data_IF_039987341868
#
_entry.id   IF_039987341868
#
_cell.length_a   1.000
_cell.length_b   1.000
_cell.length_c   1.000
_cell.angle_alpha   90.00
_cell.angle_beta   90.00
_cell.angle_gamma   90.00
#
_symmetry.space_group_name_H-M   'P 1'
#
loop_
_entity.id
_entity.type
_entity.pdbx_description
1 polymer ?
#
# COMPACT_ATOMS: atom_id res chain seq x y z
N UNK A 1 -22.15 -4.44 -18.66
CA UNK A 1 -20.94 -4.78 -18.56
C UNK A 1 -19.55 -3.28 -18.74
N UNK A 2 -19.57 -3.18 -19.81
CA UNK A 2 -18.38 -2.34 -20.18
C UNK A 2 -18.13 -1.31 -19.44
N UNK A 3 -19.29 -0.47 -18.47
CA UNK A 3 -18.95 0.38 -17.63
C UNK A 3 -18.57 -0.16 -16.49
N UNK A 4 -18.92 -1.66 -15.77
CA UNK A 4 -18.25 -2.07 -15.30
C UNK A 4 -16.76 -2.12 -15.00
N UNK A 5 -16.44 -2.53 -16.23
CA UNK A 5 -14.37 -2.51 -16.29
C UNK A 5 -14.09 -1.40 -16.57
N UNK A 6 -14.67 -0.44 -17.29
CA UNK A 6 -14.39 0.82 -16.94
C UNK A 6 -14.12 1.20 -15.33
N UNK A 7 -15.00 1.43 -14.61
CA UNK A 7 -15.17 2.19 -13.10
C UNK A 7 -14.47 1.14 -12.27
N UNK A 8 -13.62 -0.48 -12.64
CA UNK A 8 -12.74 -1.43 -11.74
C UNK A 8 -11.51 -0.87 -12.31
N UNK A 9 -11.15 -1.03 -13.91
CA UNK A 9 -9.82 -0.01 -14.45
C UNK A 9 -9.57 1.58 -13.86
N UNK A 10 -10.34 2.28 -13.48
CA UNK A 10 -10.43 3.66 -12.98
C UNK A 10 -9.87 3.73 -11.61
N UNK A 11 -10.64 2.66 -10.33
CA UNK A 11 -10.51 2.59 -9.43
C UNK A 11 -8.98 1.92 -9.00
N UNK A 12 -8.22 0.99 -10.04
CA UNK A 12 -7.13 0.43 -9.72
C UNK A 12 -5.95 1.22 -9.95
N UNK A 13 -6.18 2.11 -11.21
CA UNK A 13 -5.43 3.52 -11.83
C UNK A 13 -5.48 4.39 -10.55
N UNK A 14 -6.33 4.90 -10.06
CA UNK A 14 -6.51 5.16 -8.71
C UNK A 14 -5.73 4.98 -7.50
N UNK A 15 -5.82 3.83 -7.25
CA UNK A 15 -5.02 3.30 -6.39
C UNK A 15 -3.51 3.07 -6.44
N UNK A 16 -3.21 2.83 -7.70
CA UNK A 16 -1.55 3.27 -8.07
C UNK A 16 -1.19 4.57 -7.72
N UNK A 17 -1.91 5.29 -8.56
CA UNK A 17 -1.15 6.56 -8.13
C UNK A 17 -1.40 6.86 -6.90
N UNK A 18 -2.45 6.74 -6.03
CA UNK A 18 -2.01 6.95 -4.50
C UNK A 18 -0.66 6.28 -3.95
N UNK A 19 -0.50 4.89 -4.11
CA UNK A 19 0.47 4.03 -3.88
C UNK A 19 1.83 5.04 -4.16
N UNK A 20 1.80 5.13 -5.77
CA UNK A 20 2.97 5.96 -6.29
C UNK A 20 3.44 7.14 -5.17
N UNK A 21 2.67 8.08 -4.79
CA UNK A 21 2.83 9.30 -4.41
C UNK A 21 3.03 8.71 -2.81
N UNK A 22 2.16 8.08 -1.84
CA UNK A 22 2.91 7.52 -0.63
C UNK A 22 4.10 6.83 -0.60
N UNK A 23 4.99 6.23 -1.90
CA UNK A 23 5.92 6.35 -1.76
C UNK A 23 6.86 6.84 -1.77
N UNK A 24 6.73 7.77 -2.83
CA UNK A 24 7.74 8.89 -3.03
C UNK A 24 7.73 10.30 -2.36
N UNK A 25 6.94 10.09 -1.66
CA UNK A 25 6.69 10.97 -0.23
C UNK A 25 7.62 10.99 0.95
N UNK A 26 8.60 10.31 1.30
CA UNK A 26 9.72 9.55 2.22
C UNK A 26 11.07 9.43 1.54
N UNK A 27 12.02 9.21 1.96
CA UNK A 27 13.70 8.36 2.20
C UNK A 27 13.56 7.79 2.81
N UNK A 28 13.27 7.98 4.13
CA UNK A 28 12.82 6.89 4.99
C UNK A 28 11.94 5.77 4.88
N UNK A 29 12.96 4.86 4.36
CA UNK A 29 11.94 3.36 4.54
C UNK A 29 10.80 2.80 5.40
N UNK A 30 11.36 3.10 6.43
CA UNK A 30 9.99 2.71 7.58
C UNK A 30 8.69 3.37 7.70
N UNK A 31 9.10 5.01 7.19
CA UNK A 31 7.86 5.93 6.75
C UNK A 31 7.26 5.84 5.31
N UNK A 32 8.20 5.35 4.66
CA UNK A 32 7.64 4.67 3.11
C UNK A 32 6.66 4.02 3.01
N UNK A 33 7.32 2.59 3.79
CA UNK A 33 6.28 1.59 4.13
C UNK A 33 5.02 1.79 4.91
N UNK A 34 4.83 2.43 5.77
CA UNK A 34 3.93 2.89 6.93
C UNK A 34 2.67 3.29 5.98
N UNK A 35 3.25 4.50 4.72
CA UNK A 35 2.38 5.22 4.48
C UNK A 35 1.99 4.40 3.19
N UNK A 36 2.41 3.89 2.77
CA UNK A 36 2.10 2.66 1.44
C UNK A 36 1.06 1.71 2.01
N UNK A 37 1.15 0.80 3.33
CA UNK A 37 0.61 0.63 4.02
C UNK A 37 -0.82 0.61 4.39
N UNK A 38 -0.83 2.20 5.09
CA UNK A 38 -1.85 2.62 5.68
C UNK A 38 -2.70 3.11 4.21
N UNK A 39 -2.24 3.08 3.09
CA UNK A 39 -2.88 3.70 2.08
C UNK A 39 -3.78 2.24 1.40
N UNK A 40 -2.92 1.33 0.78
CA UNK A 40 -3.26 -0.07 0.50
C UNK A 40 -4.42 -0.70 1.98
N UNK A 41 -4.13 -0.59 3.00
CA UNK A 41 -5.08 -1.25 3.67
C UNK A 41 -6.53 -0.29 3.32
N UNK A 42 -6.72 1.32 3.73
CA UNK A 42 -7.68 1.76 3.77
C UNK A 42 -8.59 1.92 2.04
N UNK A 43 -7.74 1.83 1.32
CA UNK A 43 -8.65 2.06 0.13
C UNK A 43 -8.73 0.59 -0.68
N UNK A 44 -7.69 -0.34 -0.39
CA UNK A 44 -8.07 -1.94 -0.79
C UNK A 44 -9.00 -2.65 -0.11
N UNK A 45 -10.03 -1.59 1.26
CA UNK A 45 -11.14 -2.36 1.52
C UNK A 45 -10.43 -3.82 2.47
N UNK A 46 -9.10 -3.58 2.78
CA UNK A 46 -8.26 -3.84 3.80
C UNK A 46 -8.60 -4.10 5.44
N UNK A 47 -8.84 -5.04 6.53
CA UNK A 47 -9.09 -4.70 7.65
C UNK A 47 -7.82 -4.55 8.17
N UNK A 48 -6.42 -4.80 8.21
CA UNK A 48 -5.12 -4.89 8.82
C UNK A 48 -3.86 -5.19 7.51
N UNK A 49 -3.18 -5.03 7.75
CA UNK A 49 -1.57 -5.21 6.99
C UNK A 49 -0.61 -5.30 7.82
N UNK A 50 0.40 -5.78 7.11
CA UNK A 50 1.97 -6.29 7.79
C UNK A 50 2.62 -6.02 6.57
N UNK A 51 4.30 -5.41 6.88
CA UNK A 51 5.25 -5.41 6.14
C UNK A 51 6.66 -5.87 6.84
N UNK A 52 7.00 -7.02 6.04
CA UNK A 52 8.75 -7.44 6.52
C UNK A 52 9.66 -7.07 5.42
N UNK A 53 10.57 -7.04 6.09
CA UNK A 53 11.68 -6.60 5.55
C UNK A 53 12.73 -8.14 5.83
N UNK A 54 12.87 -8.31 4.25
CA UNK A 54 13.90 -9.71 4.29
C UNK A 54 15.13 -8.98 4.31
N UNK A 55 16.30 -9.05 4.98
CA UNK A 55 17.94 -8.74 5.13
C UNK A 55 18.50 -9.95 5.37
N UNK A 56 19.03 -10.15 5.01
CA UNK A 56 19.82 -11.24 5.89
C UNK A 56 18.80 -12.57 5.86
N UNK A 57 18.98 -13.58 6.62
CA UNK A 57 18.52 -14.58 7.07
C UNK A 57 16.75 -14.69 8.13
N UNK A 58 17.29 -13.03 8.82
CA UNK A 58 15.73 -13.43 9.78
C UNK A 58 14.67 -12.16 9.07
N UNK A 59 13.50 -11.94 8.73
CA UNK A 59 12.60 -10.80 8.38
C UNK A 59 12.62 -10.00 9.75
N UNK A 60 12.74 -8.97 9.16
CA UNK A 60 12.08 -7.71 10.28
C UNK A 60 10.77 -7.11 10.13
N UNK A 61 10.14 -6.88 11.07
CA UNK A 61 8.90 -5.85 10.97
C UNK A 61 9.10 -4.83 10.96
N UNK A 62 8.45 -4.06 9.40
CA UNK A 62 8.90 -2.99 8.73
C UNK A 62 7.63 -1.94 9.67
N UNK A 63 6.67 -2.21 9.28
CA UNK A 63 4.84 -1.94 9.44
C UNK A 63 3.73 -2.79 9.67
N UNK A 64 2.77 -2.05 10.62
CA UNK A 64 2.12 -2.77 11.12
C UNK A 64 0.63 -1.69 11.51
N UNK A 65 -0.70 -1.78 10.44
CA UNK A 65 -1.58 -0.93 10.48
C UNK A 65 -3.08 -1.82 10.34
N UNK A 66 -3.72 -1.11 11.42
CA UNK A 66 -5.22 -1.43 11.05
C UNK A 66 -6.78 -0.25 10.34
N UNK A 67 -7.22 -0.53 9.95
CA UNK A 67 -8.40 0.67 9.77
C UNK A 67 -8.83 1.21 10.87
#
# INVERSE_FOLDING_TARGET
MMNAHILDMTRKLSLSYEIALSIGGSLDLGEMMKRFLKTVVRKGEAYRGLVWLLDGEEPTLVSAVGS
#
